data_IF_400539576035
#
_entry.id   IF_400539576035
#
_cell.length_a   1.000
_cell.length_b   1.000
_cell.length_c   1.000
_cell.angle_alpha   90.00
_cell.angle_beta   90.00
_cell.angle_gamma   90.00
#
_symmetry.space_group_name_H-M   'P 1'
#
loop_
_entity.id
_entity.type
_entity.pdbx_description
1 polymer ?
#
# COMPACT_ATOMS: atom_id res chain seq x y z
N UNK A 1 -85.37 5.16 -18.54
CA UNK A 1 -84.34 5.43 -18.89
C UNK A 1 -83.97 6.74 -18.78
N UNK A 2 -83.45 7.56 -17.37
CA UNK A 2 -83.14 9.08 -17.70
C UNK A 2 -81.80 9.71 -16.56
N UNK A 3 -81.58 8.11 -15.63
CA UNK A 3 -80.40 8.32 -15.00
C UNK A 3 -79.32 7.76 -14.98
N UNK A 4 -78.99 7.71 -16.27
CA UNK A 4 -77.60 7.01 -16.42
C UNK A 4 -76.85 7.92 -17.06
N UNK A 5 -76.90 9.24 -17.64
CA UNK A 5 -76.62 10.53 -17.88
C UNK A 5 -75.36 11.19 -17.16
N UNK A 6 -75.81 11.05 -15.84
CA UNK A 6 -75.62 12.41 -14.95
C UNK A 6 -74.50 11.74 -14.31
N UNK A 7 -74.64 10.25 -13.90
CA UNK A 7 -73.38 9.51 -12.95
C UNK A 7 -71.89 9.39 -14.16
N UNK A 8 -72.23 8.92 -15.20
CA UNK A 8 -71.09 9.31 -16.26
C UNK A 8 -70.47 10.98 -16.09
N UNK A 9 -70.45 11.80 -16.36
CA UNK A 9 -70.63 12.97 -16.48
C UNK A 9 -69.65 13.42 -15.09
N UNK A 10 -69.91 12.92 -14.15
CA UNK A 10 -69.66 13.10 -12.60
C UNK A 10 -68.57 12.64 -12.31
N UNK A 11 -68.50 11.26 -13.25
CA UNK A 11 -67.14 10.11 -12.89
C UNK A 11 -66.51 10.46 -13.86
N UNK A 12 -66.30 11.51 -14.98
CA UNK A 12 -65.58 12.10 -15.92
C UNK A 12 -64.50 13.14 -15.51
N UNK A 13 -65.23 13.96 -14.58
CA UNK A 13 -65.12 15.57 -13.95
C UNK A 13 -64.17 14.94 -12.75
N UNK A 14 -64.58 13.97 -11.62
CA UNK A 14 -64.13 13.29 -11.12
C UNK A 14 -61.95 12.64 -11.23
N UNK A 15 -62.29 12.17 -12.66
CA UNK A 15 -61.06 11.47 -13.06
C UNK A 15 -59.90 12.43 -13.51
N UNK A 16 -60.54 13.62 -14.01
CA UNK A 16 -59.22 15.07 -14.68
C UNK A 16 -59.11 15.59 -13.59
N UNK A 17 -59.66 15.95 -12.21
CA UNK A 17 -59.17 16.25 -11.43
C UNK A 17 -57.84 15.66 -10.57
N UNK A 18 -57.92 14.26 -10.79
CA UNK A 18 -56.49 13.83 -10.19
C UNK A 18 -55.40 13.90 -11.00
N UNK A 19 -55.56 14.11 -12.06
CA UNK A 19 -54.59 14.38 -13.13
C UNK A 19 -53.28 15.78 -12.76
N UNK A 20 -54.49 16.42 -11.93
CA UNK A 20 -53.61 18.01 -11.77
C UNK A 20 -53.00 18.18 -10.34
N UNK A 21 -52.61 16.91 -9.30
CA UNK A 21 -52.04 17.32 -8.44
C UNK A 21 -50.77 16.48 -8.29
N UNK A 22 -50.24 16.11 -9.47
CA UNK A 22 -49.12 15.02 -9.28
C UNK A 22 -47.76 16.08 -9.91
N UNK A 23 -47.88 17.02 -9.97
CA UNK A 23 -46.56 17.91 -10.08
C UNK A 23 -46.09 18.73 -8.91
N UNK A 24 -45.79 18.56 -7.77
CA UNK A 24 -44.87 19.14 -7.00
C UNK A 24 -43.50 19.37 -7.30
N UNK A 25 -43.07 19.97 -8.34
CA UNK A 25 -41.84 20.28 -9.21
C UNK A 25 -40.97 21.06 -7.56
N UNK A 26 -40.04 19.90 -6.86
CA UNK A 26 -39.13 20.19 -6.13
C UNK A 26 -38.30 21.48 -6.92
N UNK A 27 -38.97 22.58 -5.67
CA UNK A 27 -38.39 24.31 -6.44
C UNK A 27 -36.67 23.91 -6.50
N UNK A 28 -36.38 24.46 -8.05
CA UNK A 28 -34.86 24.34 -8.42
C UNK A 28 -34.40 25.12 -7.19
N UNK A 29 -33.52 25.12 -6.35
CA UNK A 29 -33.13 25.15 -5.10
C UNK A 29 -31.92 26.47 -5.93
N UNK A 30 -32.27 27.93 -6.26
CA UNK A 30 -31.69 28.58 -6.77
C UNK A 30 -30.88 29.02 -5.86
N UNK A 31 -30.24 28.67 -5.29
CA UNK A 31 -29.35 29.26 -4.10
C UNK A 31 -28.42 28.09 -3.66
N UNK A 32 -27.08 28.41 -4.50
CA UNK A 32 -26.38 27.42 -4.73
C UNK A 32 -24.94 27.43 -3.28
N UNK A 33 -25.64 28.42 -2.53
CA UNK A 33 -24.88 28.65 -0.96
C UNK A 33 -24.64 27.71 -0.35
N UNK A 34 -24.95 26.33 -0.80
CA UNK A 34 -24.44 24.99 -0.06
C UNK A 34 -23.33 24.95 -0.10
N UNK A 35 -22.33 25.09 -1.75
CA UNK A 35 -20.97 24.59 -1.63
C UNK A 35 -20.45 26.48 -1.58
N UNK A 36 -18.93 25.85 -1.08
CA UNK A 36 -17.93 27.23 -1.22
C UNK A 36 -16.32 26.72 -1.75
N UNK A 37 -16.01 27.10 -2.33
CA UNK A 37 -14.38 27.81 -2.62
C UNK A 37 -13.39 28.01 -1.63
N UNK A 38 -12.60 26.44 -1.44
CA UNK A 38 -12.03 26.37 -0.35
C UNK A 38 -10.41 26.37 -0.64
N UNK A 39 -9.22 26.20 -0.02
CA UNK A 39 -7.62 26.38 -0.53
C UNK A 39 -7.35 25.04 0.10
N UNK A 40 -6.58 24.31 -0.49
CA UNK A 40 -5.65 23.17 0.27
C UNK A 40 -4.47 23.61 0.33
N UNK A 41 -3.81 23.43 1.06
CA UNK A 41 -2.20 23.45 1.03
C UNK A 41 -1.43 22.23 1.29
N UNK A 42 -0.96 21.73 0.85
CA UNK A 42 0.03 20.94 1.97
C UNK A 42 1.49 21.65 1.93
N UNK A 43 1.94 21.16 3.36
CA UNK A 43 3.23 21.86 4.06
C UNK A 43 3.64 20.87 4.38
N UNK A 44 5.13 20.78 3.75
CA UNK A 44 6.24 19.42 3.38
C UNK A 44 6.77 19.62 4.62
N UNK A 45 6.87 20.52 5.54
CA UNK A 45 7.76 20.81 7.15
C UNK A 45 8.28 18.87 7.52
N UNK A 46 7.49 18.08 7.44
CA UNK A 46 7.37 16.43 8.04
C UNK A 46 8.02 16.38 6.68
N UNK A 47 8.42 16.26 5.59
CA UNK A 47 8.97 15.27 4.63
C UNK A 47 9.34 16.56 3.90
N UNK A 48 10.66 17.38 4.01
CA UNK A 48 10.91 18.29 3.15
C UNK A 48 11.51 18.18 1.89
N UNK A 49 11.72 16.85 1.94
CA UNK A 49 12.69 16.10 0.60
C UNK A 49 11.52 15.64 -0.44
N UNK A 50 10.55 15.62 -0.14
CA UNK A 50 9.18 15.09 -0.98
C UNK A 50 8.64 15.94 -2.10
N UNK A 51 8.76 15.38 -3.23
CA UNK A 51 8.01 15.97 -4.35
C UNK A 51 7.28 15.14 -5.28
N UNK A 52 6.21 14.66 -4.78
CA UNK A 52 5.56 14.32 -5.61
C UNK A 52 4.71 15.36 -6.88
N UNK A 53 4.14 13.87 -8.04
CA UNK A 53 3.82 14.38 -8.93
C UNK A 53 1.97 15.20 -8.66
N UNK A 54 1.72 14.29 -7.73
CA UNK A 54 0.30 14.78 -7.43
C UNK A 54 -0.05 13.87 -6.14
N UNK A 55 -0.79 14.87 -5.79
CA UNK A 55 -1.62 14.02 -4.61
C UNK A 55 -3.57 14.20 -4.56
N UNK A 56 -3.81 12.89 -3.85
CA UNK A 56 -5.35 12.93 -3.67
C UNK A 56 -5.83 13.28 -2.41
N UNK A 57 -6.79 13.72 -2.67
CA UNK A 57 -7.58 14.38 -0.86
C UNK A 57 -8.69 13.46 -1.27
N UNK A 58 -9.56 12.80 0.18
CA UNK A 58 -10.59 12.28 0.47
C UNK A 58 -11.24 13.18 1.56
N UNK A 59 -12.10 13.71 0.99
CA UNK A 59 -13.43 14.08 2.21
C UNK A 59 -14.40 13.23 2.55
N UNK A 60 -14.51 13.22 3.92
CA UNK A 60 -15.46 12.02 4.59
C UNK A 60 -16.19 12.86 5.37
N UNK A 61 -17.95 12.99 4.60
CA UNK A 61 -18.68 13.92 5.71
C UNK A 61 -19.21 13.19 6.51
N UNK A 62 -18.82 14.06 8.09
CA UNK A 62 -18.96 13.64 9.28
C UNK A 62 -20.35 12.62 9.77
N UNK A 63 -21.60 13.70 8.69
CA UNK A 63 -22.96 13.30 8.64
C UNK A 63 -23.22 12.30 8.44
N UNK A 64 -22.46 11.51 7.77
CA UNK A 64 -22.53 10.53 6.91
C UNK A 64 -22.79 10.93 4.98
N UNK A 65 -22.85 9.53 4.23
CA UNK A 65 -22.51 9.94 3.01
C UNK A 65 -21.38 9.49 2.27
N UNK A 66 -21.41 9.17 1.15
CA UNK A 66 -19.98 9.13 0.25
C UNK A 66 -19.25 10.04 0.52
N UNK A 67 -17.33 9.39 0.82
CA UNK A 67 -16.31 10.40 0.38
C UNK A 67 -16.46 11.29 -1.04
N UNK A 68 -15.62 12.54 -0.84
CA UNK A 68 -15.73 13.25 -2.23
C UNK A 68 -14.30 12.82 -2.13
N UNK A 69 -13.55 12.47 -3.49
CA UNK A 69 -11.81 12.36 -3.75
C UNK A 69 -12.06 13.68 -4.74
N UNK A 70 -10.65 14.64 -4.00
CA UNK A 70 -10.17 15.48 -5.67
C UNK A 70 -8.91 15.20 -5.73
N UNK A 71 -8.18 15.22 -6.79
CA UNK A 71 -7.10 15.16 -7.53
C UNK A 71 -6.69 16.21 -7.66
N UNK A 72 -5.22 16.74 -7.38
CA UNK A 72 -4.71 17.75 -7.31
C UNK A 72 -3.22 17.62 -8.08
N UNK A 73 -2.88 18.48 -9.18
CA UNK A 73 -1.51 17.70 -9.41
C UNK A 73 -0.37 18.55 -8.52
N UNK A 74 0.76 18.39 -8.98
CA UNK A 74 2.21 18.60 -7.86
C UNK A 74 1.68 18.43 -6.73
N UNK A 75 2.25 19.34 -5.90
CA UNK A 75 2.80 19.32 -4.57
C UNK A 75 1.74 20.51 -3.48
N UNK A 76 1.98 20.95 -3.95
CA UNK A 76 1.63 22.75 -3.60
C UNK A 76 0.31 22.72 -2.93
N UNK A 77 -0.93 22.05 -3.45
CA UNK A 77 -2.46 22.13 -3.31
C UNK A 77 -3.34 22.98 -4.29
N UNK A 78 -4.21 23.42 -3.64
CA UNK A 78 -5.31 23.91 -4.94
C UNK A 78 -6.80 24.26 -4.53
N UNK A 79 -7.61 24.82 -5.20
CA UNK A 79 -8.56 25.45 -4.58
C UNK A 79 -9.77 24.18 -4.91
N UNK A 80 -10.85 23.66 -4.06
CA UNK A 80 -11.68 22.65 -4.61
C UNK A 80 -13.10 23.50 -3.99
N UNK A 81 -14.02 22.53 -4.81
CA UNK A 81 -15.97 23.04 -4.50
C UNK A 81 -16.13 21.75 -3.42
N UNK A 82 -16.41 21.81 -2.05
CA UNK A 82 -16.99 21.52 -1.46
C UNK A 82 -18.45 22.19 -0.90
N UNK A 83 -19.48 20.92 -0.04
CA UNK A 83 -20.83 21.66 0.72
C UNK A 83 -20.45 22.11 1.63
N UNK A 84 -20.55 22.92 2.38
CA UNK A 84 -20.90 23.39 3.77
C UNK A 84 -21.23 22.10 4.52
N UNK A 85 -20.76 21.64 5.74
CA UNK A 85 -20.45 20.36 6.37
C UNK A 85 -19.60 20.20 7.21
N UNK A 86 -19.37 19.30 8.04
CA UNK A 86 -18.06 18.78 8.69
C UNK A 86 -17.60 17.29 8.48
N UNK A 87 -16.13 17.41 8.17
CA UNK A 87 -15.63 16.60 7.33
C UNK A 87 -14.37 15.91 7.70
N UNK A 88 -14.14 15.17 7.95
CA UNK A 88 -13.22 14.07 8.22
C UNK A 88 -12.30 13.84 6.71
N UNK A 89 -10.60 14.24 6.62
CA UNK A 89 -9.93 14.26 5.83
C UNK A 89 -8.96 13.07 5.50
N UNK A 90 -8.60 12.94 4.50
CA UNK A 90 -7.24 11.92 3.99
C UNK A 90 -6.67 12.47 2.96
N UNK A 91 -5.72 12.89 2.87
CA UNK A 91 -4.44 13.64 1.65
C UNK A 91 -3.14 12.22 2.01
N UNK A 92 -3.02 11.99 0.43
CA UNK A 92 -1.51 11.15 0.37
C UNK A 92 -1.31 11.37 -1.43
N UNK A 93 0.04 10.89 -1.83
CA UNK A 93 0.70 11.16 -2.78
C UNK A 93 -0.19 10.30 -3.87
N UNK A 94 -0.64 10.96 -5.04
CA UNK A 94 -1.56 9.71 -6.46
C UNK A 94 -0.50 8.79 -7.28
N UNK A 95 0.47 9.54 -7.82
CA UNK A 95 1.78 9.07 -8.23
C UNK A 95 2.12 7.74 -7.67
N UNK A 96 1.21 6.67 -7.58
CA UNK A 96 1.67 5.49 -7.38
C UNK A 96 1.50 4.96 -8.24
N UNK A 97 1.85 3.59 -8.47
CA UNK A 97 1.57 2.10 -9.45
C UNK A 97 1.56 0.98 -8.36
N UNK A 98 1.78 1.08 -7.16
CA UNK A 98 1.88 -0.61 -6.31
C UNK A 98 0.99 -0.53 -5.40
N UNK A 99 0.45 0.89 -4.93
CA UNK A 99 -0.57 0.81 -3.97
C UNK A 99 -1.90 1.16 -4.54
N UNK A 100 -3.08 0.48 -3.69
CA UNK A 100 -4.17 -0.07 -3.04
C UNK A 100 -4.97 0.73 -1.99
N UNK A 101 -5.78 1.32 -2.61
CA UNK A 101 -6.84 1.52 -1.19
C UNK A 101 -8.07 0.60 -1.39
N UNK A 102 -8.34 0.37 -0.31
CA UNK A 102 -9.44 -0.42 0.47
C UNK A 102 -10.13 0.11 1.61
N UNK A 103 -11.46 -0.64 1.15
CA UNK A 103 -12.07 0.65 3.10
C UNK A 103 -12.63 1.59 2.89
N UNK A 104 -12.99 2.15 1.21
CA UNK A 104 -12.74 3.92 1.14
C UNK A 104 -13.61 4.58 1.80
N UNK A 105 -14.55 4.30 2.13
CA UNK A 105 -16.04 4.27 2.62
C UNK A 105 -15.80 5.26 3.86
N UNK A 106 -15.35 4.92 4.99
CA UNK A 106 -15.06 5.81 5.96
C UNK A 106 -13.47 6.18 6.28
N UNK A 107 -12.97 7.24 6.90
CA UNK A 107 -12.09 7.62 7.45
C UNK A 107 -11.06 6.91 8.34
N UNK A 108 -11.42 6.41 9.10
CA UNK A 108 -11.19 5.26 9.78
C UNK A 108 -10.77 3.60 9.56
N UNK A 109 -11.61 3.40 8.54
CA UNK A 109 -11.72 2.40 8.01
C UNK A 109 -10.60 2.05 6.52
N UNK A 110 -10.47 3.47 6.04
CA UNK A 110 -9.95 3.78 5.50
C UNK A 110 -8.41 3.12 5.12
N UNK A 111 -7.76 1.60 4.24
CA UNK A 111 -6.42 1.10 3.88
C UNK A 111 -5.67 1.04 2.88
N UNK A 112 -4.16 1.42 3.15
CA UNK A 112 -3.62 1.63 1.87
C UNK A 112 -3.15 0.36 2.22
N UNK A 113 -2.55 -0.66 0.80
CA UNK A 113 -2.16 -1.90 0.76
C UNK A 113 -1.20 -1.56 -0.73
N UNK A 114 -0.98 -3.07 -0.77
CA UNK A 114 0.27 -3.41 -2.49
C UNK A 114 -0.38 -4.36 -3.22
N UNK A 115 -0.38 -4.25 -4.17
CA UNK A 115 -0.63 -5.87 -5.23
C UNK A 115 0.59 -6.72 -4.63
N UNK A 116 -0.24 -7.67 -5.44
CA UNK A 116 0.48 -9.32 -4.92
C UNK A 116 1.75 -9.12 -6.13
N UNK A 117 2.83 -10.09 -5.75
CA UNK A 117 3.73 -10.26 -6.11
C UNK A 117 4.28 -11.79 -6.62
N UNK A 118 5.52 -11.87 -6.87
CA UNK A 118 5.87 -12.98 -6.83
C UNK A 118 7.05 -12.96 -6.37
N UNK A 119 7.62 -14.36 -5.40
CA UNK A 119 8.65 -14.42 -4.06
C UNK A 119 9.93 -14.27 -5.38
N UNK A 120 10.26 -14.82 -6.87
CA UNK A 120 10.95 -14.42 -7.62
C UNK A 120 10.51 -13.60 -8.81
N UNK A 121 10.14 -12.11 -8.27
CA UNK A 121 10.16 -10.96 -8.86
C UNK A 121 11.74 -10.77 -9.23
N UNK A 122 11.96 -10.38 -10.80
CA UNK A 122 13.29 -10.44 -11.31
C UNK A 122 14.10 -11.26 -11.86
N UNK A 123 13.57 -12.65 -11.17
CA UNK A 123 14.10 -13.66 -11.92
C UNK A 123 13.30 -14.39 -13.06
N UNK A 124 14.07 -13.66 -14.68
CA UNK A 124 13.36 -13.81 -16.11
C UNK A 124 13.87 -15.07 -16.26
N UNK A 125 13.61 -16.34 -15.36
CA UNK A 125 14.22 -17.40 -16.18
C UNK A 125 12.77 -18.49 -16.65
N UNK A 126 13.19 -19.08 -17.76
CA UNK A 126 12.57 -19.64 -18.18
C UNK A 126 12.36 -21.04 -17.62
N UNK A 127 11.68 -21.71 -17.34
CA UNK A 127 11.60 -23.29 -16.86
C UNK A 127 11.09 -23.54 -15.22
N UNK A 128 11.02 -22.55 -14.30
CA UNK A 128 10.33 -22.20 -13.19
C UNK A 128 9.19 -23.01 -12.98
N UNK A 129 9.37 -24.60 -12.87
CA UNK A 129 8.01 -25.34 -12.77
C UNK A 129 7.35 -25.54 -11.43
N UNK A 130 8.41 -24.98 -10.27
CA UNK A 130 8.22 -25.15 -8.90
C UNK A 130 8.01 -23.90 -8.25
N UNK A 131 6.84 -23.83 -7.47
CA UNK A 131 7.26 -22.30 -6.54
C UNK A 131 8.14 -22.18 -5.76
N UNK A 132 9.17 -21.52 -5.38
CA UNK A 132 10.36 -20.98 -4.18
C UNK A 132 9.75 -21.15 -3.15
N UNK A 133 10.48 -22.14 -1.79
CA UNK A 133 9.86 -22.27 -0.69
C UNK A 133 10.01 -21.31 0.03
N UNK A 134 9.29 -20.92 1.08
CA UNK A 134 9.38 -20.07 2.33
C UNK A 134 9.92 -20.29 3.45
N UNK A 135 10.08 -19.46 4.13
CA UNK A 135 10.75 -19.72 5.58
C UNK A 135 10.02 -20.18 6.21
N UNK A 136 9.70 -21.38 7.52
CA UNK A 136 8.93 -22.26 8.18
C UNK A 136 7.85 -20.75 8.80
N UNK A 137 6.72 -21.48 8.80
CA UNK A 137 6.25 -20.35 9.66
C UNK A 137 5.21 -19.22 8.80
N UNK A 138 5.93 -19.16 7.61
CA UNK A 138 5.22 -17.81 7.01
C UNK A 138 4.79 -18.90 5.08
N UNK A 139 4.06 -19.70 5.14
CA UNK A 139 3.15 -20.21 4.19
C UNK A 139 2.19 -19.61 3.85
N UNK A 140 1.46 -18.98 4.62
CA UNK A 140 0.10 -18.35 4.85
C UNK A 140 -0.01 -16.96 4.62
N UNK A 141 1.63 -16.30 4.07
CA UNK A 141 1.81 -14.65 4.26
C UNK A 141 1.52 -14.26 2.52
N UNK A 142 0.84 -13.45 2.50
CA UNK A 142 0.46 -12.94 0.94
C UNK A 142 1.49 -12.56 0.55
N UNK A 143 2.02 -12.78 -0.48
CA UNK A 143 3.35 -12.13 -1.43
C UNK A 143 3.05 -10.91 -1.78
N UNK A 144 3.44 -9.75 -1.43
CA UNK A 144 3.07 -8.25 -1.49
C UNK A 144 4.63 -7.76 -2.57
N UNK A 145 4.13 -6.61 -3.08
CA UNK A 145 5.11 -5.79 -3.69
C UNK A 145 5.40 -4.69 -3.38
N UNK A 146 6.77 -4.68 -3.21
CA UNK A 146 7.09 -3.47 -2.12
C UNK A 146 6.41 -2.15 -2.31
N UNK A 147 5.81 -1.15 -1.56
CA UNK A 147 4.84 0.02 -1.72
C UNK A 147 5.84 0.83 -2.37
N UNK A 148 4.95 1.97 -3.51
CA UNK A 148 5.99 3.25 -3.30
C UNK A 148 5.97 4.14 -2.45
N UNK A 149 7.23 5.06 -2.93
CA UNK A 149 7.09 6.23 -1.76
C UNK A 149 6.09 6.54 -1.70
N UNK A 150 5.21 6.87 -0.35
CA UNK A 150 4.28 7.37 0.05
C UNK A 150 4.32 8.16 1.20
N UNK A 151 3.03 9.57 1.32
CA UNK A 151 3.21 10.39 2.44
C UNK A 151 1.50 10.46 2.41
N UNK A 152 1.55 10.63 3.36
CA UNK A 152 0.15 10.63 3.81
C UNK A 152 -0.18 11.71 4.83
N UNK A 153 -1.35 12.55 5.10
CA UNK A 153 -1.87 13.68 6.36
C UNK A 153 -3.06 13.33 6.30
N UNK A 154 -3.67 13.83 7.26
CA UNK A 154 -4.92 13.57 7.80
C UNK A 154 -5.45 14.91 8.51
N UNK A 155 -7.15 14.96 8.75
CA UNK A 155 -7.69 15.96 9.39
C UNK A 155 -8.59 15.42 10.01
N UNK A 156 -8.71 15.28 11.26
CA UNK A 156 -10.44 14.64 12.16
C UNK A 156 -11.73 15.49 11.95
N UNK A 157 -11.47 16.36 11.98
CA UNK A 157 -12.51 17.49 11.94
C UNK A 157 -12.22 19.36 10.63
N UNK A 158 -12.48 18.96 9.69
CA UNK A 158 -13.01 20.25 9.12
C UNK A 158 -14.14 20.81 8.89
N UNK A 159 -14.33 21.77 9.43
CA UNK A 159 -15.65 22.72 9.34
C UNK A 159 -15.89 23.75 8.22
N UNK A 160 -16.42 23.56 7.34
CA UNK A 160 -17.23 24.45 6.43
C UNK A 160 -18.52 25.16 6.42
N UNK A 161 -18.39 26.12 7.36
CA UNK A 161 -19.55 26.91 6.96
C UNK A 161 -19.85 28.79 6.05
N UNK A 162 -20.41 29.49 5.62
CA UNK A 162 -20.94 30.33 5.37
C UNK A 162 -20.35 31.47 6.13
N UNK A 163 -20.43 31.38 7.53
CA UNK A 163 -19.66 32.41 8.72
C UNK A 163 -18.13 32.17 8.72
N UNK A 164 -17.22 30.99 8.24
CA UNK A 164 -16.10 31.11 8.52
C UNK A 164 -15.57 31.76 7.78
N UNK A 165 -14.35 32.64 7.95
CA UNK A 165 -13.52 33.30 7.31
C UNK A 165 -12.87 32.53 7.05
N UNK A 166 -12.65 31.31 7.33
CA UNK A 166 -11.30 30.36 7.18
C UNK A 166 -11.73 29.21 6.14
N UNK A 167 -11.19 30.19 4.79
CA UNK A 167 -10.97 29.47 3.46
C UNK A 167 -9.72 28.27 3.05
N UNK A 168 -9.35 28.08 4.08
CA UNK A 168 -7.92 27.19 3.65
C UNK A 168 -7.77 26.34 4.81
N UNK A 169 -7.63 24.89 4.20
CA UNK A 169 -7.06 23.71 4.94
C UNK A 169 -5.64 23.11 5.14
N UNK A 170 -4.53 23.07 5.51
CA UNK A 170 -3.27 23.27 5.49
C UNK A 170 -2.93 21.85 5.61
N UNK A 171 -2.34 20.43 4.99
CA UNK A 171 -2.27 18.88 5.67
C UNK A 171 -0.47 19.31 5.98
N UNK A 172 -0.28 18.55 6.67
CA UNK A 172 0.98 18.11 6.65
C UNK A 172 1.45 16.76 6.32
N UNK A 173 1.76 16.12 5.06
CA UNK A 173 1.84 15.19 4.82
C UNK A 173 3.82 14.44 5.33
N UNK A 174 2.95 13.38 5.50
CA UNK A 174 4.88 12.76 6.86
C UNK A 174 4.87 10.93 5.86
N UNK A 175 6.19 10.45 5.45
CA UNK A 175 6.26 9.24 5.32
C UNK A 175 5.25 8.13 5.76
N UNK A 176 4.88 7.46 4.97
CA UNK A 176 3.97 6.46 5.30
C UNK A 176 4.93 5.02 5.16
N UNK A 177 6.25 5.01 4.31
CA UNK A 177 6.78 3.82 3.72
C UNK A 177 8.06 3.90 4.48
N UNK A 178 8.62 3.16 4.98
CA UNK A 178 10.52 2.95 5.31
C UNK A 178 11.22 2.54 4.10
N UNK A 179 12.24 2.66 4.69
CA UNK A 179 13.56 2.15 3.59
C UNK A 179 14.12 1.36 4.02
N UNK A 180 14.10 -0.42 3.68
CA UNK A 180 15.09 -1.17 4.47
C UNK A 180 16.18 -0.87 3.61
N UNK A 181 18.07 -1.38 4.25
CA UNK A 181 18.81 -2.26 3.44
C UNK A 181 19.24 -3.24 3.68
N UNK A 182 19.60 -4.39 3.25
CA UNK A 182 20.67 -5.36 3.49
C UNK A 182 22.04 -5.34 2.70
N UNK A 183 22.68 -5.72 3.55
CA UNK A 183 24.10 -5.94 3.20
C UNK A 183 24.28 -7.13 3.72
N UNK A 184 24.68 -8.67 2.85
CA UNK A 184 25.43 -9.87 3.67
C UNK A 184 26.54 -9.31 3.15
N UNK A 185 27.43 -10.00 3.88
CA UNK A 185 28.98 -9.74 4.24
C UNK A 185 29.64 -11.29 4.06
N UNK A 186 31.06 -11.69 3.39
CA UNK A 186 31.90 -12.93 3.82
C UNK A 186 30.57 -13.83 3.25
N UNK A 187 30.11 -13.64 1.67
CA UNK A 187 29.63 -14.80 0.51
C UNK A 187 30.35 -15.10 -0.01
N UNK A 188 30.38 -16.37 0.08
CA UNK A 188 31.27 -17.47 -0.61
C UNK A 188 30.90 -17.59 -2.48
N UNK A 189 32.05 -17.74 -3.45
CA UNK A 189 31.52 -18.48 -4.47
C UNK A 189 30.46 -17.80 -5.74
N UNK A 190 30.29 -16.42 -5.53
CA UNK A 190 29.30 -15.46 -5.91
C UNK A 190 29.42 -15.74 -7.46
N UNK A 191 31.07 -16.06 -8.17
CA UNK A 191 31.06 -15.92 -9.31
C UNK A 191 30.37 -16.79 -10.17
N UNK A 192 29.58 -17.64 -9.28
CA UNK A 192 29.12 -19.08 -10.09
C UNK A 192 27.17 -18.49 -9.81
N UNK A 193 26.60 -17.91 -9.44
CA UNK A 193 25.39 -17.39 -9.71
C UNK A 193 25.10 -16.46 -10.45
N UNK A 194 24.25 -17.43 -11.41
CA UNK A 194 23.37 -16.84 -12.33
C UNK A 194 22.23 -15.48 -12.34
N UNK A 195 21.66 -16.01 -11.20
CA UNK A 195 20.53 -15.11 -10.74
C UNK A 195 20.28 -15.16 -9.40
N UNK A 196 19.83 -14.26 -8.46
CA UNK A 196 19.60 -14.06 -6.99
C UNK A 196 18.26 -12.93 -6.69
N UNK A 197 18.03 -13.48 -5.49
CA UNK A 197 16.87 -12.31 -5.18
C UNK A 197 17.07 -12.33 -3.34
N UNK A 198 15.86 -11.71 -3.45
CA UNK A 198 15.15 -12.22 -1.40
C UNK A 198 14.30 -11.57 -1.66
N UNK A 199 13.62 -12.23 0.34
CA UNK A 199 12.25 -12.08 0.45
C UNK A 199 12.48 -11.45 2.04
N UNK A 200 11.58 -10.47 2.40
CA UNK A 200 11.70 -10.63 4.16
C UNK A 200 10.19 -10.49 3.90
N UNK A 201 9.76 -11.47 5.28
CA UNK A 201 8.71 -12.04 5.97
C UNK A 201 8.27 -11.50 6.60
N UNK A 202 6.55 -11.43 7.29
CA UNK A 202 6.11 -11.30 8.94
C UNK A 202 6.71 -9.17 8.50
N UNK A 203 6.10 -8.99 7.82
CA UNK A 203 6.02 -7.41 7.33
C UNK A 203 4.68 -6.65 7.07
N UNK A 204 4.42 -5.73 7.45
CA UNK A 204 2.64 -5.28 7.42
C UNK A 204 2.27 -5.21 6.09
N UNK A 205 1.17 -5.68 5.63
CA UNK A 205 0.25 -5.57 4.61
C UNK A 205 0.03 -4.19 4.31
N UNK A 206 -0.46 -3.49 5.40
CA UNK A 206 -1.02 -2.11 4.73
C UNK A 206 -0.84 -1.32 6.23
N UNK A 207 -1.15 0.13 5.63
CA UNK A 207 -1.70 1.30 6.93
C UNK A 207 -2.91 1.40 6.88
N UNK A 208 -3.70 2.40 7.89
CA UNK A 208 -4.60 2.64 7.99
C UNK A 208 -4.48 4.23 8.54
N UNK A 209 -4.27 5.25 7.43
CA UNK A 209 -4.13 6.13 8.00
C UNK A 209 -4.99 7.25 8.48
N UNK A 210 -5.87 7.14 7.96
CA UNK A 210 -7.00 7.46 8.70
C UNK A 210 -7.56 7.08 10.03
N UNK A 211 -6.82 6.33 11.03
CA UNK A 211 -6.43 5.89 12.57
C UNK A 211 -5.32 6.95 12.94
N UNK A 212 -4.07 7.57 12.45
CA UNK A 212 -3.48 7.77 12.56
C UNK A 212 -1.93 7.64 12.27
N UNK A 213 -1.07 8.49 11.90
CA UNK A 213 0.20 8.39 10.94
C UNK A 213 1.06 6.98 12.09
N UNK A 214 1.08 6.29 10.83
CA UNK A 214 2.30 4.67 11.12
C UNK A 214 1.42 3.42 11.78
N UNK A 215 -0.09 3.74 11.91
CA UNK A 215 -0.86 2.74 12.41
C UNK A 215 -0.78 1.64 10.75
N UNK A 216 0.09 0.77 11.52
CA UNK A 216 -0.50 -0.52 10.01
C UNK A 216 -1.55 -1.69 10.57
N UNK A 217 -1.69 -1.99 9.74
CA UNK A 217 -2.96 -3.37 9.81
C UNK A 217 -1.95 -4.48 10.18
N UNK A 218 -3.12 -5.33 10.65
CA UNK A 218 -2.48 -6.86 11.26
C UNK A 218 -2.31 -7.99 10.58
N UNK A 219 -2.65 -7.53 8.91
CA UNK A 219 -1.73 -8.68 7.83
C UNK A 219 -0.74 -8.74 7.88
N UNK A 220 -0.19 -9.89 7.84
CA UNK A 220 1.25 -10.17 7.29
C UNK A 220 1.51 -10.21 6.45
N UNK A 221 2.41 -9.83 5.31
CA UNK A 221 3.00 -10.39 4.10
C UNK A 221 4.11 -10.74 3.56
N UNK A 222 4.97 -11.15 3.24
CA UNK A 222 5.76 -11.46 2.76
C UNK A 222 6.53 -10.35 1.08
N UNK A 223 7.62 -9.80 1.45
CA UNK A 223 8.07 -8.62 0.51
C UNK A 223 9.38 -9.38 -0.27
N UNK A 224 9.00 -9.90 -1.56
CA UNK A 224 10.50 -9.96 -2.44
C UNK A 224 11.04 -8.30 -3.16
N UNK A 225 12.33 -8.76 -3.12
CA UNK A 225 13.31 -7.63 -3.81
C UNK A 225 14.57 -8.30 -4.47
N UNK A 226 15.03 -6.78 -5.22
CA UNK A 226 16.36 -7.69 -5.54
C UNK A 226 17.27 -7.08 -4.60
N UNK A 227 18.36 -7.90 -5.40
CA UNK A 227 19.94 -8.19 -4.72
C UNK A 227 20.57 -7.86 -5.51
N UNK A 228 21.84 -7.43 -5.47
CA UNK A 228 23.17 -7.49 -6.09
C UNK A 228 24.32 -7.38 -6.00
N UNK A 229 24.97 -8.56 -6.44
CA UNK A 229 26.57 -8.73 -5.73
C UNK A 229 27.11 -7.25 -5.84
N UNK A 230 28.32 -7.30 -5.23
CA UNK A 230 28.75 -5.98 -4.29
C UNK A 230 30.30 -6.36 -5.71
N UNK A 231 31.06 -5.35 -6.63
CA UNK A 231 31.91 -5.43 -7.30
C UNK A 231 33.02 -6.35 -6.73
N UNK A 232 33.48 -6.34 -5.59
CA UNK A 232 34.52 -7.47 -5.22
C UNK A 232 34.43 -8.78 -4.75
N UNK A 233 33.06 -8.86 -5.07
CA UNK A 233 32.64 -10.22 -5.36
C UNK A 233 32.25 -11.27 -4.14
N UNK A 234 32.29 -10.45 -2.86
CA UNK A 234 32.34 -10.74 -1.32
C UNK A 234 31.22 -10.42 -0.56
N UNK A 235 30.28 -9.30 -1.54
CA UNK A 235 29.15 -9.13 -0.97
C UNK A 235 27.83 -9.08 -1.39
N UNK A 236 26.31 -9.48 -0.92
CA UNK A 236 25.16 -8.93 -1.36
C UNK A 236 24.97 -7.76 -0.80
N UNK A 237 23.86 -7.09 -1.87
CA UNK A 237 23.16 -5.97 -1.23
C UNK A 237 21.83 -5.95 -1.97
N UNK A 238 21.09 -5.40 -1.21
CA UNK A 238 19.47 -4.90 -1.79
C UNK A 238 18.87 -4.07 -0.74
N UNK A 239 17.63 -3.51 -0.84
CA UNK A 239 16.83 -2.70 -1.08
C UNK A 239 15.88 -2.85 -0.98
N UNK A 240 14.47 -2.97 -0.09
CA UNK A 240 13.09 -3.15 -0.52
C UNK A 240 12.50 -1.60 0.65
N UNK A 241 11.23 -1.17 0.17
CA UNK A 241 10.50 -0.10 0.88
C UNK A 241 9.51 -1.53 1.55
N UNK A 242 8.53 -0.81 2.58
CA UNK A 242 7.93 -1.18 3.43
C UNK A 242 7.12 -0.25 4.62
N UNK A 243 5.73 -0.59 4.54
CA UNK A 243 5.31 0.25 5.64
C UNK A 243 5.96 0.28 7.04
N UNK A 244 6.21 -1.18 7.50
CA UNK A 244 6.35 -1.38 8.58
C UNK A 244 7.00 -2.67 9.03
N UNK A 245 6.72 -2.81 10.31
CA UNK A 245 7.10 -4.82 10.44
C UNK A 245 5.58 -4.54 11.22
N UNK A 246 5.17 -6.27 11.18
CA UNK A 246 3.91 -6.51 11.63
C UNK A 246 4.12 -5.71 13.43
N UNK A 247 3.07 -5.33 13.78
CA UNK A 247 3.38 -4.82 15.53
C UNK A 247 3.33 -6.08 16.81
N UNK A 248 3.26 -7.06 16.14
CA UNK A 248 2.60 -7.93 17.56
C UNK A 248 4.26 -8.13 17.58
N UNK A 249 4.76 -8.51 18.76
CA UNK A 249 5.99 -8.57 19.16
C UNK A 249 6.61 -10.23 19.42
N UNK A 250 5.13 -11.21 19.13
CA UNK A 250 5.47 -12.52 18.87
C UNK A 250 6.02 -12.92 17.36
N UNK A 251 6.60 -11.78 16.56
CA UNK A 251 6.01 -12.36 15.03
C UNK A 251 7.96 -12.37 15.24
N UNK A 252 7.94 -13.72 13.82
CA UNK A 252 9.43 -13.75 13.79
C UNK A 252 9.67 -13.38 12.32
N UNK A 253 10.41 -12.17 12.46
CA UNK A 253 10.87 -11.50 10.86
C UNK A 253 12.46 -12.91 10.20
N UNK A 254 12.22 -13.38 9.12
CA UNK A 254 12.73 -14.23 8.43
C UNK A 254 13.36 -13.04 6.72
N UNK A 255 14.39 -13.45 6.80
CA UNK A 255 15.40 -12.30 5.44
C UNK A 255 15.75 -14.11 4.70
N UNK A 256 14.87 -14.49 3.76
CA UNK A 256 15.52 -15.22 2.81
C UNK A 256 15.79 -15.17 1.11
N UNK A 257 16.93 -15.46 0.96
CA UNK A 257 17.87 -15.08 -0.21
C UNK A 257 17.68 -16.62 -1.36
N UNK A 258 17.12 -16.42 -2.38
CA UNK A 258 17.18 -17.18 -3.45
C UNK A 258 18.71 -17.52 -4.28
N UNK A 259 19.10 -18.26 -4.74
CA UNK A 259 19.87 -18.28 -5.44
C UNK A 259 20.02 -19.28 -6.09
N UNK A 260 20.42 -18.89 -7.74
CA UNK A 260 20.27 -19.82 -8.82
C UNK A 260 22.12 -20.10 -9.60
N UNK A 261 22.65 -21.06 -9.15
CA UNK A 261 23.72 -21.51 -10.16
C UNK A 261 23.93 -21.77 -11.26
N UNK A 262 25.22 -21.91 -12.14
CA UNK A 262 25.15 -21.76 -13.42
C UNK A 262 24.96 -23.32 -13.87
N UNK A 263 25.25 -24.06 -13.03
CA UNK A 263 24.52 -25.54 -13.42
C UNK A 263 23.14 -25.72 -13.40
N UNK A 264 22.32 -24.51 -12.86
CA UNK A 264 21.18 -24.82 -13.04
C UNK A 264 20.45 -25.44 -11.42
N UNK A 265 21.27 -25.44 -10.44
CA UNK A 265 21.02 -25.61 -8.94
C UNK A 265 20.34 -24.58 -8.51
N UNK A 266 19.38 -24.61 -7.48
CA UNK A 266 18.68 -23.63 -7.27
C UNK A 266 18.88 -24.01 -5.35
N UNK A 267 19.38 -22.90 -4.70
CA UNK A 267 19.29 -22.88 -3.11
C UNK A 267 18.62 -21.72 -2.98
N UNK A 268 18.49 -21.79 -1.27
CA UNK A 268 17.45 -21.13 -0.82
C UNK A 268 18.45 -20.98 0.75
N UNK A 269 18.49 -19.53 1.60
CA UNK A 269 19.09 -19.41 2.82
C UNK A 269 18.37 -18.86 3.67
N UNK A 270 18.35 -19.24 4.34
CA UNK A 270 16.96 -18.25 6.05
C UNK A 270 17.71 -17.85 7.01
N UNK A 271 17.69 -16.57 6.97
CA UNK A 271 18.81 -15.78 8.14
C UNK A 271 17.12 -15.13 8.81
N UNK A 272 17.52 -15.41 10.64
CA UNK A 272 16.76 -14.67 11.14
C UNK A 272 16.92 -13.53 12.16
N UNK A 273 16.04 -12.26 11.48
CA UNK A 273 16.57 -11.05 11.45
C UNK A 273 15.64 -10.61 12.50
N UNK A 274 14.63 -11.33 13.06
CA UNK A 274 13.71 -10.78 14.26
C UNK A 274 14.40 -9.63 15.10
N UNK A 275 15.63 -9.98 16.06
CA UNK A 275 15.86 -9.25 16.79
C UNK A 275 16.49 -7.84 16.01
N UNK A 276 17.49 -8.15 15.14
CA UNK A 276 17.27 -6.39 14.51
C UNK A 276 15.96 -5.86 13.79
N UNK A 277 14.93 -6.48 13.54
CA UNK A 277 13.82 -5.85 13.27
C UNK A 277 13.24 -4.67 14.61
N UNK A 278 13.22 -5.71 15.82
CA UNK A 278 12.77 -5.15 17.22
C UNK A 278 13.80 -4.00 17.48
N UNK A 279 15.00 -4.53 17.47
CA UNK A 279 16.20 -2.98 18.07
C UNK A 279 16.04 -2.30 17.39
N UNK A 280 15.92 -2.01 15.92
CA UNK A 280 16.01 -1.15 15.16
C UNK A 280 14.86 0.07 15.16
N UNK A 281 13.66 -0.25 16.35
CA UNK A 281 12.75 0.66 16.15
C UNK A 281 12.96 2.42 16.31
N UNK A 282 13.09 2.84 15.22
CA UNK A 282 13.69 4.02 15.33
C UNK A 282 12.61 4.74 13.72
N UNK A 283 12.83 6.04 13.57
CA UNK A 283 11.76 6.93 12.66
C UNK A 283 12.48 6.62 11.05
N UNK A 284 13.34 6.11 11.29
CA UNK A 284 14.63 5.60 9.99
C UNK A 284 14.62 4.76 9.18
N UNK A 285 14.98 4.33 8.29
CA UNK A 285 15.35 3.04 7.86
C UNK A 285 16.27 2.63 8.03
N UNK A 286 16.31 0.96 8.34
CA UNK A 286 16.71 -0.02 9.24
C UNK A 286 17.84 -0.45 7.96
N UNK A 287 19.31 -0.51 8.14
CA UNK A 287 20.46 -1.33 7.77
C UNK A 287 20.36 -2.68 8.77
N UNK A 288 20.43 -3.41 7.77
CA UNK A 288 20.87 -4.81 8.07
C UNK A 288 21.71 -5.35 7.56
N UNK A 289 22.53 -5.68 8.57
CA UNK A 289 24.19 -6.45 8.07
C UNK A 289 23.95 -7.92 8.81
N UNK A 290 24.38 -8.53 7.58
CA UNK A 290 24.35 -9.89 8.19
C UNK A 290 25.23 -10.51 7.47
N UNK A 291 26.58 -11.98 8.03
CA UNK A 291 27.78 -12.32 7.66
C UNK A 291 27.54 -13.67 7.39
N UNK A 292 28.24 -14.35 6.36
CA UNK A 292 28.20 -15.48 5.78
C UNK A 292 27.06 -16.04 4.88
N UNK A 293 27.38 -16.15 3.77
CA UNK A 293 26.54 -16.80 2.44
C UNK A 293 26.93 -17.60 1.84
N UNK A 294 26.98 -19.25 2.44
CA UNK A 294 28.08 -20.23 2.48
C UNK A 294 27.10 -20.97 0.74
N UNK A 295 27.20 -19.60 -0.54
CA UNK A 295 27.13 -20.76 -1.73
C UNK A 295 27.86 -21.57 -2.04
N UNK A 296 27.46 -23.22 -2.45
CA UNK A 296 28.13 -24.37 -2.67
C UNK A 296 28.98 -23.54 -4.09
N UNK A 297 30.02 -24.42 -4.42
CA UNK A 297 30.78 -24.68 -6.01
C UNK A 297 29.93 -25.46 -6.66
N UNK A 298 29.47 -25.37 -8.36
CA UNK A 298 28.42 -25.94 -8.76
C UNK A 298 29.25 -27.43 -9.16
N UNK A 299 28.71 -28.58 -8.84
CA UNK A 299 29.28 -29.78 -9.20
C UNK A 299 29.81 -30.16 -10.49
N UNK A 300 31.10 -29.76 -10.66
CA UNK A 300 31.31 -30.45 -12.20
C UNK A 300 30.92 -31.70 -12.93
N UNK A 301 30.06 -31.89 -13.27
CA UNK A 301 29.90 -33.08 -13.96
C UNK A 301 28.92 -32.36 -15.57
N UNK A 302 29.84 -33.51 -16.56
CA UNK A 302 28.72 -33.23 -18.13
C UNK A 302 27.38 -34.06 -17.96
N UNK A 303 26.77 -33.93 -16.77
CA UNK A 303 25.36 -35.03 -16.92
C UNK A 303 24.37 -34.15 -16.48
N UNK A 304 23.29 -33.74 -17.31
CA UNK A 304 22.03 -33.42 -16.57
C UNK A 304 21.90 -33.94 -15.58
N UNK A 305 21.70 -33.19 -14.41
CA UNK A 305 20.66 -34.17 -13.47
C UNK A 305 19.36 -33.99 -13.02
N UNK A 306 18.58 -34.86 -13.32
CA UNK A 306 16.95 -34.54 -13.12
C UNK A 306 16.80 -34.05 -11.40
N UNK A 307 18.04 -33.77 -10.43
CA UNK A 307 17.44 -33.54 -9.30
C UNK A 307 17.38 -32.19 -9.01
N UNK A 308 17.91 -31.11 -10.64
CA UNK A 308 18.22 -29.45 -10.32
C UNK A 308 16.57 -28.97 -9.79
N UNK A 309 15.61 -29.55 -10.35
CA UNK A 309 14.10 -29.08 -10.08
C UNK A 309 13.93 -28.88 -8.55
N UNK A 310 14.92 -29.30 -7.69
CA UNK A 310 14.39 -29.21 -6.43
C UNK A 310 15.20 -27.85 -5.67
N UNK A 311 14.58 -26.99 -4.79
CA UNK A 311 15.33 -26.18 -4.00
C UNK A 311 15.98 -26.64 -2.69
N UNK A 312 17.35 -26.54 -2.81
CA UNK A 312 17.82 -26.88 -1.52
C UNK A 312 18.39 -26.09 -0.42
N UNK A 313 17.89 -25.89 0.63
CA UNK A 313 17.91 -25.17 2.06
C UNK A 313 19.26 -25.29 2.49
N UNK A 314 19.67 -23.97 2.71
CA UNK A 314 20.43 -23.86 3.90
C UNK A 314 20.31 -22.91 5.13
N UNK A 315 19.50 -23.56 6.32
CA UNK A 315 19.94 -22.40 7.62
C UNK A 315 21.21 -21.66 8.17
N UNK A 316 20.99 -20.34 8.33
CA UNK A 316 22.12 -19.80 8.20
C UNK A 316 22.01 -19.40 9.51
N UNK A 317 22.85 -20.01 10.63
CA UNK A 317 23.03 -19.12 11.95
C UNK A 317 23.91 -17.79 11.89
N UNK A 318 23.13 -16.69 12.47
CA UNK A 318 23.55 -15.38 12.95
C UNK A 318 24.31 -15.46 13.92
N UNK A 319 25.90 -15.75 14.27
CA UNK A 319 26.87 -15.64 15.21
C UNK A 319 27.01 -13.13 15.53
N UNK A 320 25.79 -13.41 16.62
CA UNK A 320 26.21 -12.18 16.98
C UNK A 320 27.08 -11.70 17.82
#
# INVERSE_FOLDING_TARGET
MKNTRGFFQCLTLGLLGVFFGACEHKELCMDHSHAMLFDVVFDWELAPGAEPESMSLYMFPNGGGRPVRHEMPGNAGGTIRIQTGSYGALCFNGDTECIRCLHTETLEGFEITTREASLLQGFSLPGFNAPPPRAEGTEGERVASEPDMLWSGRAESLVFDKASDRRTAVFFPEPSVRTYTVEIRDAENLEHVSGMSASVSTMAGGILPGRGPGVLTEEKVTIPFEVSVSPDGNSITGRFRSFGHCPSEQNSHKLTVYALLEDGTKWYYVYDITRIFHEAAGAGGTHIVLEGLPVPQPVGGDGFDPSVDEWQQIDVDIEM
#
